data_IF_177476936488
#
_entry.id   IF_177476936488
#
_cell.length_a   1.000
_cell.length_b   1.000
_cell.length_c   1.000
_cell.angle_alpha   90.00
_cell.angle_beta   90.00
_cell.angle_gamma   90.00
#
_symmetry.space_group_name_H-M   'P 1'
#
loop_
_entity.id
_entity.type
_entity.pdbx_description
1 polymer ?
#
# COMPACT_ATOMS: atom_id res chain seq x y z
N UNK A 1 7.19 6.09 -2.26
CA UNK A 1 7.44 5.84 -1.04
C UNK A 1 6.61 6.17 -0.15
N UNK A 2 5.33 6.23 0.39
CA UNK A 2 4.32 6.71 1.37
C UNK A 2 5.44 7.14 2.38
N UNK A 3 5.47 8.64 2.88
CA UNK A 3 6.10 9.41 3.99
C UNK A 3 5.85 8.27 5.29
N UNK A 4 4.48 8.34 5.97
CA UNK A 4 4.51 8.02 6.58
C UNK A 4 4.87 6.24 6.45
N UNK A 5 4.95 5.78 6.20
CA UNK A 5 5.67 4.36 5.47
C UNK A 5 6.92 4.35 5.72
N UNK A 6 7.78 5.21 5.32
CA UNK A 6 9.16 5.25 5.54
C UNK A 6 9.72 5.79 6.77
N UNK A 7 8.55 6.93 8.07
CA UNK A 7 9.38 7.39 9.00
C UNK A 7 8.40 6.37 10.19
N UNK A 8 7.55 5.67 9.83
CA UNK A 8 7.22 4.52 10.46
C UNK A 8 8.47 3.40 10.78
N UNK A 9 8.70 3.23 9.53
CA UNK A 9 10.01 2.31 9.37
C UNK A 9 11.49 1.99 9.88
N UNK A 10 11.75 4.06 9.82
CA UNK A 10 12.83 4.69 10.21
C UNK A 10 12.47 4.52 12.33
N UNK A 11 11.41 4.66 12.74
CA UNK A 11 11.44 4.52 14.02
C UNK A 11 11.41 3.68 14.65
N UNK A 12 11.21 2.22 13.98
CA UNK A 12 11.03 1.00 14.39
C UNK A 12 12.22 0.68 14.09
N UNK A 13 13.48 0.85 13.57
CA UNK A 13 14.54 0.20 13.48
C UNK A 13 15.07 0.97 14.53
N UNK A 14 14.93 2.79 14.44
CA UNK A 14 15.78 3.06 16.10
C UNK A 14 15.65 2.38 17.19
N UNK A 15 14.44 1.61 17.52
CA UNK A 15 13.90 1.18 18.75
C UNK A 15 14.10 -0.20 18.65
N UNK A 16 14.47 -0.83 17.66
CA UNK A 16 15.17 -2.22 17.90
C UNK A 16 16.83 -2.07 17.49
N UNK A 17 17.44 -2.83 18.48
CA UNK A 17 18.80 -3.08 18.51
C UNK A 17 18.81 -3.89 17.31
N UNK A 18 18.89 -3.41 15.92
CA UNK A 18 19.24 -3.89 14.83
C UNK A 18 20.67 -4.01 14.64
N UNK A 19 21.45 -5.02 14.81
CA UNK A 19 22.65 -5.31 14.64
C UNK A 19 23.11 -4.82 12.89
N UNK A 20 24.42 -5.12 12.80
CA UNK A 20 24.93 -4.86 10.99
C UNK A 20 23.88 -6.16 10.60
N UNK A 21 23.49 -5.58 9.42
CA UNK A 21 22.96 -6.50 8.66
C UNK A 21 23.18 -6.39 6.71
N UNK A 22 23.75 -7.54 6.56
CA UNK A 22 23.99 -7.29 4.89
C UNK A 22 22.94 -7.09 3.95
N UNK A 23 21.78 -7.01 4.29
CA UNK A 23 20.89 -6.94 3.07
C UNK A 23 19.70 -6.36 3.83
N UNK A 24 18.80 -5.73 2.86
CA UNK A 24 17.03 -5.28 3.38
C UNK A 24 16.30 -6.30 2.13
N UNK A 25 15.68 -6.60 2.84
CA UNK A 25 14.33 -7.68 1.93
C UNK A 25 13.43 -6.67 1.46
N UNK A 26 12.89 -6.94 -0.15
CA UNK A 26 11.76 -6.37 -0.43
C UNK A 26 10.74 -7.23 -1.11
N UNK A 27 9.48 -7.17 -1.39
CA UNK A 27 8.62 -7.73 -1.71
C UNK A 27 8.31 -7.30 -3.64
N UNK A 28 9.28 -7.48 -3.97
CA UNK A 28 8.89 -7.61 -5.39
C UNK A 28 9.26 -8.46 -6.06
N UNK A 29 8.01 -9.00 -7.05
CA UNK A 29 7.83 -10.43 -7.66
C UNK A 29 8.68 -10.38 -9.31
N UNK A 30 8.64 -11.41 -9.30
CA UNK A 30 9.78 -11.69 -10.64
C UNK A 30 9.18 -11.33 -12.00
N UNK A 31 8.01 -11.32 -12.29
CA UNK A 31 7.02 -10.65 -13.30
C UNK A 31 6.99 -8.81 -13.04
N UNK A 32 7.67 -8.38 -11.97
CA UNK A 32 7.12 -6.84 -11.80
C UNK A 32 8.74 -6.03 -12.22
N UNK A 33 9.36 -6.17 -13.51
CA UNK A 33 10.47 -5.80 -13.95
C UNK A 33 10.67 -4.40 -14.09
N UNK A 34 9.31 -3.46 -14.25
CA UNK A 34 9.56 -2.23 -13.93
C UNK A 34 10.32 -1.65 -12.98
N UNK A 35 9.86 -2.62 -11.59
CA UNK A 35 10.41 -2.29 -10.07
C UNK A 35 11.84 -3.14 -10.07
N UNK A 36 12.63 -3.90 -11.12
CA UNK A 36 13.68 -4.84 -10.63
C UNK A 36 14.91 -3.47 -10.84
N UNK A 37 14.31 -2.56 -11.19
CA UNK A 37 15.90 -1.49 -11.35
C UNK A 37 15.81 -0.67 -9.86
N UNK A 38 14.75 -1.36 -8.99
CA UNK A 38 15.33 -0.43 -7.56
C UNK A 38 16.04 -1.33 -6.81
N UNK A 39 16.37 -2.46 -7.26
CA UNK A 39 16.97 -3.85 -6.76
C UNK A 39 18.69 -3.39 -6.32
N UNK A 40 19.44 -3.18 -5.01
CA UNK A 40 21.00 -3.04 -5.22
C UNK A 40 21.35 -4.53 -4.32
N UNK A 41 22.83 -3.82 -4.22
CA UNK A 41 23.50 -5.06 -3.08
C UNK A 41 22.87 -5.16 -1.51
N UNK A 42 22.42 -3.92 -1.25
CA UNK A 42 21.55 -3.61 -0.22
C UNK A 42 20.15 -3.97 -0.57
N UNK A 43 19.64 -4.01 -1.14
CA UNK A 43 17.96 -4.41 -1.02
C UNK A 43 17.93 -5.36 -2.35
N UNK A 44 16.93 -6.50 -1.35
CA UNK A 44 17.40 -7.61 -2.27
C UNK A 44 15.98 -8.27 -2.53
N UNK A 45 15.38 -8.92 -3.60
CA UNK A 45 13.90 -9.65 -3.68
C UNK A 45 14.73 -11.09 -3.68
N UNK A 46 14.33 -11.61 -2.45
CA UNK A 46 14.14 -13.25 -2.52
C UNK A 46 13.02 -14.07 -3.76
N UNK A 47 11.67 -13.47 -4.36
CA UNK A 47 11.21 -13.61 -5.05
C UNK A 47 11.68 -13.50 -6.58
N UNK A 48 12.37 -12.30 -7.11
CA UNK A 48 13.06 -11.76 -7.83
C UNK A 48 14.27 -12.97 -8.11
N UNK A 49 15.15 -13.04 -6.96
CA UNK A 49 16.15 -14.28 -7.49
C UNK A 49 15.55 -15.77 -7.47
N UNK A 50 14.40 -16.24 -7.18
CA UNK A 50 13.79 -17.42 -7.00
C UNK A 50 13.02 -17.50 -8.05
N UNK A 51 12.99 -16.36 -9.04
CA UNK A 51 11.74 -16.45 -10.21
C UNK A 51 10.73 -16.45 -9.71
N UNK A 52 10.29 -15.96 -8.48
CA UNK A 52 8.54 -15.98 -8.32
C UNK A 52 7.51 -15.10 -8.82
N UNK A 53 6.76 -15.39 -9.20
CA UNK A 53 5.92 -14.46 -9.77
C UNK A 53 4.53 -14.25 -8.85
N UNK A 54 3.88 -13.02 -8.97
CA UNK A 54 2.86 -12.47 -8.48
C UNK A 54 1.25 -13.89 -8.34
N UNK A 55 1.96 -14.13 -8.88
CA UNK A 55 0.70 -15.32 -9.04
C UNK A 55 1.19 -16.51 -8.57
N UNK A 56 2.30 -16.93 -8.93
CA UNK A 56 2.85 -18.38 -7.87
C UNK A 56 2.70 -17.89 -6.10
N UNK A 57 3.18 -16.73 -5.61
CA UNK A 57 2.79 -16.32 -4.64
C UNK A 57 1.90 -15.92 -4.12
N UNK A 58 0.69 -15.41 -4.86
CA UNK A 58 -0.88 -15.56 -4.57
C UNK A 58 -0.95 -17.39 -4.28
N UNK A 59 -0.72 -17.67 -5.24
CA UNK A 59 -1.38 -19.46 -5.42
C UNK A 59 -0.84 -20.01 -3.99
N UNK A 60 0.76 -19.29 -3.79
CA UNK A 60 0.92 -20.95 -2.33
C UNK A 60 0.38 -19.83 -0.86
N UNK A 61 -0.08 -19.15 -1.35
CA UNK A 61 -0.67 -17.86 0.19
C UNK A 61 -2.03 -18.99 0.54
N UNK A 62 -2.54 -19.02 -1.28
CA UNK A 62 -4.19 -19.46 -0.90
C UNK A 62 -4.13 -21.31 -0.45
N UNK A 63 -2.88 -21.78 -1.16
CA UNK A 63 -2.95 -22.85 -0.67
C UNK A 63 -2.20 -22.95 0.96
N UNK A 64 -1.79 -22.16 1.77
CA UNK A 64 -1.56 -22.24 3.08
C UNK A 64 -2.26 -21.35 3.86
N UNK A 65 -4.07 -21.47 3.67
CA UNK A 65 -4.54 -20.23 4.44
C UNK A 65 -3.88 -18.81 4.81
N UNK A 66 -3.09 -18.16 3.94
CA UNK A 66 -2.84 -16.88 3.87
C UNK A 66 -2.98 -15.69 3.25
N UNK A 67 -4.10 -16.06 2.49
CA UNK A 67 -4.33 -15.20 1.61
C UNK A 67 -5.11 -14.43 2.48
N UNK A 68 -5.22 -12.82 2.04
CA UNK A 68 -5.73 -11.92 2.92
C UNK A 68 -7.11 -12.03 2.02
N UNK A 69 -8.46 -11.83 2.98
CA UNK A 69 -9.86 -11.61 2.19
C UNK A 69 -10.11 -10.34 1.43
N UNK A 70 -8.96 -9.11 1.74
CA UNK A 70 -9.32 -7.99 1.15
C UNK A 70 -8.87 -8.22 -0.99
N UNK A 71 -8.19 -9.27 -0.64
CA UNK A 71 -7.91 -9.86 -2.26
C UNK A 71 -9.07 -10.60 -2.69
N UNK A 72 -9.98 -11.59 -1.53
CA UNK A 72 -11.21 -11.64 -2.13
C UNK A 72 -12.47 -11.16 -2.70
N UNK A 73 -12.57 -9.93 -2.11
CA UNK A 73 -13.69 -9.20 -2.49
C UNK A 73 -13.96 -8.59 -3.37
N UNK A 74 -12.82 -8.34 -4.28
CA UNK A 74 -12.95 -7.47 -5.75
C UNK A 74 -12.55 -8.10 -6.51
N UNK A 75 -14.20 -8.95 -7.18
CA UNK A 75 -14.07 -10.21 -8.07
C UNK A 75 -13.35 -9.98 -9.41
N UNK A 76 -12.97 -8.17 -9.46
CA UNK A 76 -12.20 -7.78 -10.54
C UNK A 76 -11.32 -7.27 -10.59
N UNK A 77 -10.85 -6.43 -9.07
CA UNK A 77 -9.99 -5.63 -9.15
C UNK A 77 -9.14 -5.89 -7.45
N UNK A 78 -7.53 -6.46 -8.15
CA UNK A 78 -6.82 -6.54 -6.99
C UNK A 78 -6.95 -5.31 -5.72
N UNK A 79 -7.78 -5.35 -4.71
CA UNK A 79 -8.13 -4.21 -4.10
C UNK A 79 -6.62 -4.06 -3.45
N UNK A 80 -5.61 -3.17 -3.56
CA UNK A 80 -4.38 -3.16 -2.54
C UNK A 80 -4.03 -2.90 -1.04
N UNK A 81 -3.82 -3.97 -0.73
CA UNK A 81 -3.73 -3.64 0.69
C UNK A 81 -3.17 -2.30 1.37
N UNK A 82 -3.68 -1.45 1.53
CA UNK A 82 -3.48 -0.55 1.93
C UNK A 82 -3.97 0.37 2.49
N UNK A 83 -3.58 1.57 3.15
CA UNK A 83 -4.29 2.52 3.62
C UNK A 83 -5.85 3.21 2.89
N UNK A 84 -6.91 2.93 3.72
CA UNK A 84 -8.16 3.37 3.03
C UNK A 84 -8.18 4.69 1.92
N UNK A 85 -7.03 5.81 2.78
CA UNK A 85 -7.18 6.93 2.24
C UNK A 85 -5.25 7.06 1.74
N UNK A 86 -5.37 5.86 1.06
CA UNK A 86 -3.85 5.88 0.11
C UNK A 86 -4.13 6.76 -0.97
N UNK A 87 -2.88 7.85 -0.91
CA UNK A 87 -3.00 8.87 -1.64
C UNK A 87 -2.32 8.33 -3.43
N UNK A 88 -1.82 7.19 -3.25
CA UNK A 88 -1.43 6.32 -4.72
C UNK A 88 -2.51 5.19 -5.32
N UNK A 89 -3.94 5.12 -4.90
CA UNK A 89 -4.86 4.64 -4.82
C UNK A 89 -5.44 5.51 -5.90
N UNK A 90 -6.11 4.74 -7.41
CA UNK A 90 -6.58 5.48 -8.76
C UNK A 90 -7.70 5.57 -7.60
N UNK A 91 -8.44 6.64 -8.76
CA UNK A 91 -9.88 7.43 -8.80
C UNK A 91 -10.97 5.85 -8.86
N UNK A 92 -10.72 5.15 -9.44
CA UNK A 92 -11.43 3.87 -8.99
C UNK A 92 -11.36 3.28 -8.45
N UNK A 93 -10.07 3.08 -7.68
CA UNK A 93 -9.68 2.19 -6.79
C UNK A 93 -10.81 2.72 -5.30
N UNK A 94 -10.81 3.97 -5.69
CA UNK A 94 -11.37 5.07 -4.33
C UNK A 94 -12.87 5.09 -4.36
N UNK A 95 -13.56 5.17 -5.68
CA UNK A 95 -14.71 4.78 -6.03
C UNK A 95 -15.53 3.81 -5.32
N UNK A 96 -14.54 2.44 -5.71
CA UNK A 96 -15.22 1.07 -5.27
C UNK A 96 -14.84 0.64 -3.89
N UNK A 97 -14.06 1.36 -3.10
CA UNK A 97 -13.67 1.23 -1.69
C UNK A 97 -14.66 1.90 -0.89
N UNK A 98 -15.25 2.99 -1.57
CA UNK A 98 -16.35 3.77 -0.74
C UNK A 98 -17.95 3.16 -1.05
N UNK A 99 -18.34 2.29 -2.13
CA UNK A 99 -19.33 1.73 -2.35
C UNK A 99 -18.83 0.53 -1.54
N UNK A 100 -18.46 -0.19 -1.21
CA UNK A 100 -18.36 -1.53 -0.17
C UNK A 100 -18.37 -1.00 1.09
N UNK A 101 -17.67 0.11 1.60
CA UNK A 101 -17.53 0.72 2.85
C UNK A 101 -18.24 2.13 2.91
N UNK A 102 -19.45 2.49 2.61
CA UNK A 102 -20.10 3.58 2.88
C UNK A 102 -19.84 4.15 4.35
N UNK A 103 -19.58 3.41 5.04
CA UNK A 103 -19.93 3.64 6.52
C UNK A 103 -18.47 4.74 7.27
N UNK A 104 -17.10 4.77 6.01
CA UNK A 104 -16.18 5.62 6.36
C UNK A 104 -16.12 7.12 5.54
N UNK A 105 -17.10 7.41 4.74
CA UNK A 105 -17.65 8.27 4.24
C UNK A 105 -17.38 9.70 5.30
N UNK A 106 -18.41 9.71 6.88
CA UNK A 106 -17.78 10.63 7.18
C UNK A 106 -16.51 11.04 7.73
N UNK A 107 -16.00 9.74 8.04
CA UNK A 107 -14.49 9.43 8.55
C UNK A 107 -13.93 10.54 7.93
N UNK A 108 -13.48 10.22 6.03
CA UNK A 108 -12.83 10.91 5.47
C UNK A 108 -12.90 12.32 5.15
N UNK A 109 -14.77 12.77 5.46
CA UNK A 109 -14.78 13.98 5.41
C UNK A 109 -14.08 15.21 6.49
N UNK A 110 -14.73 14.10 7.30
CA UNK A 110 -13.60 14.64 8.95
C UNK A 110 -12.31 15.25 8.79
N UNK A 111 -11.55 13.78 8.49
CA UNK A 111 -9.82 14.11 7.84
C UNK A 111 -9.71 15.17 7.43
N UNK A 112 -9.98 15.92 5.73
CA UNK A 112 -10.07 16.14 4.93
C UNK A 112 -10.88 17.81 5.60
N UNK A 113 -11.42 18.26 6.61
CA UNK A 113 -11.68 19.48 6.74
C UNK A 113 -10.80 19.46 8.05
N UNK A 114 -9.88 18.90 9.10
CA UNK A 114 -8.55 18.38 9.86
C UNK A 114 -7.22 18.82 8.87
N UNK A 115 -7.33 18.49 7.56
CA UNK A 115 -6.14 19.26 6.71
C UNK A 115 -6.45 20.51 6.28
N UNK A 116 -7.51 20.58 5.89
CA UNK A 116 -7.91 22.00 5.40
C UNK A 116 -7.97 23.24 6.21
N UNK A 117 -7.98 22.65 7.79
CA UNK A 117 -7.67 23.78 8.65
C UNK A 117 -6.29 24.10 8.48
N UNK A 118 -5.24 22.80 8.78
CA UNK A 118 -3.95 22.78 8.98
C UNK A 118 -3.04 23.22 7.65
N UNK A 119 -4.20 22.92 6.92
CA UNK A 119 -2.92 23.27 5.53
C UNK A 119 -4.07 23.99 4.37
N UNK A 120 -4.27 24.75 4.82
CA UNK A 120 -5.29 25.58 3.36
C UNK A 120 -4.63 25.80 2.03
N UNK A 121 -3.54 25.98 2.30
CA UNK A 121 -2.69 25.68 0.58
C UNK A 121 -2.89 24.22 -0.05
N UNK A 122 -3.21 23.27 0.48
CA UNK A 122 -3.26 22.05 0.23
C UNK A 122 -4.57 21.62 -0.72
N UNK A 123 -4.37 21.37 -2.17
CA UNK A 123 -5.46 20.69 -2.62
C UNK A 123 -5.70 19.23 -2.06
N UNK A 124 -7.47 19.33 -1.92
CA UNK A 124 -7.82 18.43 -1.49
C UNK A 124 -7.32 16.58 -1.94
N UNK A 125 -7.40 15.73 -1.30
CA UNK A 125 -6.86 14.65 -1.61
C UNK A 125 -7.79 14.17 -3.21
N UNK A 126 -6.94 13.58 -4.15
CA UNK A 126 -7.55 13.02 -5.02
C UNK A 126 -8.53 12.11 -4.73
N UNK A 127 -9.68 12.06 -5.88
CA UNK A 127 -10.83 11.11 -5.57
C UNK A 127 -11.95 11.84 -4.41
N UNK A 128 -11.47 12.01 -3.53
CA UNK A 128 -12.82 13.24 -2.80
C UNK A 128 -12.92 14.35 -2.50
N UNK A 129 -12.85 14.91 -4.11
CA UNK A 129 -13.40 15.98 -4.50
C UNK A 129 -15.25 16.09 -3.90
N UNK A 130 -15.86 14.43 -4.29
CA UNK A 130 -17.08 14.62 -4.51
C UNK A 130 -17.72 14.84 -2.98
N UNK A 131 -16.83 14.42 -2.46
CA UNK A 131 -17.50 14.85 -0.74
C UNK A 131 -17.54 16.24 0.21
N UNK A 132 -16.81 17.10 -0.64
CA UNK A 132 -16.52 18.13 -0.27
C UNK A 132 -17.44 19.76 -0.79
N UNK A 133 -18.89 19.40 -1.05
CA UNK A 133 -19.98 19.94 -1.64
C UNK A 133 -20.69 20.52 -0.59
#
# INVERSE_FOLDING_TARGET
>A
MCGFKRDGKLKALSLCDVGEYDYEGVGIAYDEFKRHGQLTENLRSILVEEKITEDDATKWCKENCLYSPHYSFSGKNKMRDGCALCCNASEKEREEWFEDYPEAIPLVIELQNIVKEQRPDRPPLRGYKYFLE
#
